data_IF_596295101332
#
_entry.id   IF_596295101332
#
_cell.length_a   1.000
_cell.length_b   1.000
_cell.length_c   1.000
_cell.angle_alpha   90.00
_cell.angle_beta   90.00
_cell.angle_gamma   90.00
#
_symmetry.space_group_name_H-M   'P 1'
#
loop_
_entity.id
_entity.type
_entity.pdbx_description
1 polymer ?
#
# COMPACT_ATOMS: atom_id res chain seq x y z
N UNK A 1 8.77 -7.15 5.39
CA UNK A 1 9.88 -6.51 6.37
C UNK A 1 9.79 -4.69 5.98
N UNK A 2 10.61 -4.75 6.72
CA UNK A 2 11.47 -3.13 6.46
C UNK A 2 12.23 -2.72 7.04
N UNK A 3 13.14 -1.49 6.78
CA UNK A 3 14.54 -0.75 7.57
C UNK A 3 14.06 0.52 7.60
N UNK A 4 14.74 1.22 8.54
CA UNK A 4 14.51 2.58 8.36
C UNK A 4 16.11 3.28 9.07
N UNK A 5 16.43 4.51 8.50
CA UNK A 5 17.13 5.12 9.36
C UNK A 5 17.19 6.53 9.58
N UNK A 6 17.33 6.82 10.87
CA UNK A 6 17.45 8.51 11.26
C UNK A 6 18.15 8.98 11.09
N UNK A 7 18.65 10.21 10.10
CA UNK A 7 20.01 10.62 9.98
C UNK A 7 19.87 12.02 10.85
N UNK A 8 18.86 12.75 10.87
CA UNK A 8 18.63 14.06 11.86
C UNK A 8 17.52 14.15 12.57
N UNK A 9 17.57 14.75 13.62
CA UNK A 9 16.25 14.62 14.39
C UNK A 9 14.74 15.35 13.69
N UNK A 10 14.90 15.89 12.32
CA UNK A 10 13.58 16.15 12.07
C UNK A 10 13.59 15.18 10.66
N UNK A 11 14.29 14.14 10.00
CA UNK A 11 14.01 13.63 8.75
C UNK A 11 15.09 12.25 9.25
N UNK A 12 13.77 11.58 8.69
CA UNK A 12 14.32 9.76 8.15
C UNK A 12 13.79 9.13 7.24
N UNK A 13 14.22 7.71 6.78
CA UNK A 13 13.78 7.04 5.70
C UNK A 13 13.52 5.98 5.76
N UNK A 14 13.05 5.06 4.86
CA UNK A 14 12.61 3.53 5.46
C UNK A 14 12.23 3.44 4.14
N UNK A 15 13.12 1.87 3.86
CA UNK A 15 12.55 1.11 2.74
C UNK A 15 12.08 -0.21 3.21
N UNK A 16 10.89 -0.63 2.62
CA UNK A 16 9.56 -1.49 2.70
C UNK A 16 9.98 -2.99 1.50
N UNK A 17 10.27 -4.10 1.65
CA UNK A 17 9.64 -5.04 0.43
C UNK A 17 8.30 -5.87 1.48
N UNK A 18 6.83 -5.58 0.81
CA UNK A 18 5.74 -6.57 1.40
C UNK A 18 5.61 -7.69 0.01
N UNK A 19 5.20 -8.72 0.38
CA UNK A 19 4.45 -9.83 -0.51
C UNK A 19 3.69 -10.24 0.25
N UNK A 20 2.50 -10.19 -1.01
CA UNK A 20 1.29 -10.37 -0.48
C UNK A 20 0.45 -11.04 -1.18
N UNK A 21 -0.54 -12.19 -0.57
CA UNK A 21 -1.11 -13.27 -1.15
C UNK A 21 -2.37 -12.85 -0.62
N UNK A 22 -3.88 -12.52 -2.09
CA UNK A 22 -4.92 -12.72 -1.54
C UNK A 22 -5.43 -14.01 -2.30
N UNK A 23 -6.08 -14.67 -1.42
CA UNK A 23 -7.20 -15.17 -1.78
C UNK A 23 -8.37 -14.44 -2.40
N UNK A 24 -9.24 -15.77 -2.86
CA UNK A 24 -10.29 -15.46 -4.19
C UNK A 24 -11.37 -15.50 -2.49
N UNK A 25 -12.98 -14.83 -3.25
CA UNK A 25 -13.83 -14.95 -2.13
C UNK A 25 -14.46 -16.23 -2.05
N UNK A 26 -14.90 -16.73 -0.92
CA UNK A 26 -15.33 -17.97 -0.48
C UNK A 26 -16.95 -17.68 -0.50
N UNK A 27 -18.06 -18.52 -1.34
CA UNK A 27 -19.39 -17.78 -1.70
C UNK A 27 -19.85 -17.20 -2.87
N UNK A 28 -21.07 -16.77 -3.12
CA UNK A 28 -21.14 -15.99 -4.30
C UNK A 28 -22.78 -15.59 -3.85
N UNK A 29 -23.21 -14.31 -4.56
CA UNK A 29 -24.35 -13.67 -4.36
C UNK A 29 -25.21 -13.73 -5.46
N UNK A 30 -26.01 -14.94 -5.14
CA UNK A 30 -27.04 -15.51 -6.14
C UNK A 30 -27.91 -14.81 -7.06
N UNK A 31 -27.85 -13.19 -6.76
CA UNK A 31 -28.41 -12.21 -7.62
C UNK A 31 -27.35 -11.73 -8.88
N UNK A 32 -25.77 -11.96 -8.35
CA UNK A 32 -25.05 -12.21 -9.24
C UNK A 32 -24.81 -13.14 -10.73
N UNK A 33 -24.56 -12.85 -11.56
CA UNK A 33 -24.35 -13.73 -12.99
C UNK A 33 -22.61 -13.67 -13.03
N UNK A 34 -21.76 -15.01 -12.75
CA UNK A 34 -20.19 -15.00 -13.46
C UNK A 34 -20.13 -15.22 -14.39
N UNK A 35 -21.37 -15.39 -15.35
CA UNK A 35 -20.73 -15.63 -16.96
C UNK A 35 -20.68 -14.92 -17.20
N UNK A 36 -21.55 -13.57 -17.00
CA UNK A 36 -22.32 -11.87 -17.77
C UNK A 36 -20.82 -11.33 -17.69
N UNK A 37 -20.29 -11.24 -16.45
CA UNK A 37 -19.57 -9.86 -15.87
C UNK A 37 -17.77 -11.01 -15.28
N UNK A 38 -17.15 -10.52 -15.49
CA UNK A 38 -16.09 -11.14 -14.03
C UNK A 38 -15.75 -10.53 -12.90
N UNK A 39 -16.25 -9.11 -12.91
CA UNK A 39 -16.38 -8.99 -11.53
C UNK A 39 -17.13 -9.53 -10.40
N UNK A 40 -18.12 -10.57 -11.06
CA UNK A 40 -19.11 -11.04 -10.21
C UNK A 40 -18.33 -12.43 -9.90
N UNK A 41 -17.40 -12.33 -10.34
CA UNK A 41 -16.70 -14.16 -10.75
C UNK A 41 -15.88 -14.21 -9.03
N UNK A 42 -16.52 -14.71 -7.84
CA UNK A 42 -15.50 -15.37 -6.59
C UNK A 42 -14.28 -15.25 -6.64
N UNK A 43 -13.84 -16.14 -7.93
CA UNK A 43 -12.50 -17.36 -8.25
C UNK A 43 -11.72 -16.13 -8.97
N UNK A 44 -11.96 -15.00 -9.35
CA UNK A 44 -11.22 -13.76 -9.99
C UNK A 44 -11.28 -12.51 -9.33
N UNK A 45 -10.63 -13.16 -7.64
CA UNK A 45 -10.71 -11.47 -6.90
C UNK A 45 -9.41 -11.74 -6.35
N UNK A 46 -8.52 -13.33 -6.51
CA UNK A 46 -7.10 -13.01 -5.50
C UNK A 46 -6.19 -12.57 -6.30
N UNK A 47 -4.73 -12.86 -5.81
CA UNK A 47 -3.73 -12.94 -6.79
C UNK A 47 -2.73 -12.59 -5.72
N UNK A 48 -0.99 -12.26 -6.15
CA UNK A 48 -0.46 -12.26 -5.54
C UNK A 48 0.48 -11.06 -5.49
N UNK A 49 1.34 -10.27 -5.02
CA UNK A 49 2.00 -9.45 -5.02
C UNK A 49 3.29 -8.95 -4.37
N UNK A 50 4.23 -8.60 -5.00
CA UNK A 50 5.60 -8.21 -4.61
C UNK A 50 5.95 -6.80 -4.67
N UNK A 51 5.57 -5.72 -3.58
CA UNK A 51 5.58 -4.69 -3.29
C UNK A 51 7.18 -3.78 -2.88
N UNK A 52 7.96 -2.81 -3.50
CA UNK A 52 8.81 -2.35 -3.14
C UNK A 52 8.35 -0.76 -2.46
N UNK A 53 8.67 0.05 -1.29
CA UNK A 53 8.50 1.07 -0.47
C UNK A 53 9.45 2.10 -0.29
N UNK A 54 9.39 3.09 -0.84
CA UNK A 54 10.44 3.93 -0.82
C UNK A 54 9.70 5.53 0.53
N UNK A 55 9.88 4.77 1.90
CA UNK A 55 9.32 6.17 3.02
C UNK A 55 10.41 7.79 3.13
N UNK A 56 9.92 8.76 3.52
CA UNK A 56 10.35 9.67 3.89
C UNK A 56 9.50 10.45 5.02
N UNK A 57 10.13 11.01 6.21
CA UNK A 57 9.33 11.72 7.16
C UNK A 57 10.15 12.48 7.67
N UNK A 58 9.77 13.53 7.82
CA UNK A 58 9.77 14.63 8.28
C UNK A 58 9.60 15.38 9.60
N UNK A 59 10.09 15.45 10.54
CA UNK A 59 9.21 15.73 11.89
C UNK A 59 10.21 17.41 12.09
N UNK A 60 8.98 17.59 13.05
CA UNK A 60 8.93 19.22 13.42
C UNK A 60 9.61 18.96 15.43
N UNK A 61 10.82 18.83 15.77
CA UNK A 61 11.21 18.54 17.52
C UNK A 61 10.89 20.01 18.00
N UNK A 62 10.61 21.15 17.30
CA UNK A 62 10.12 22.52 18.38
C UNK A 62 9.78 23.25 17.37
N UNK A 63 9.72 24.38 17.85
CA UNK A 63 9.12 25.91 17.63
C UNK A 63 7.73 25.78 17.13
N UNK A 64 6.28 26.55 16.47
CA UNK A 64 5.02 26.56 16.30
C UNK A 64 4.75 25.29 15.65
N UNK A 65 4.99 24.27 15.39
CA UNK A 65 4.70 22.64 14.75
C UNK A 65 5.48 21.97 15.72
N UNK A 66 5.72 21.98 16.56
CA UNK A 66 6.10 21.30 17.58
C UNK A 66 5.16 19.71 17.77
N UNK A 67 5.89 18.38 17.46
CA UNK A 67 5.18 17.51 17.65
C UNK A 67 4.19 16.77 15.97
N UNK A 68 4.54 17.59 14.78
CA UNK A 68 4.11 17.84 13.78
C UNK A 68 5.03 16.75 13.30
N UNK A 69 4.54 15.52 11.94
CA UNK A 69 5.15 14.58 11.00
C UNK A 69 4.50 14.92 9.62
N UNK A 70 5.32 15.24 8.88
CA UNK A 70 5.25 15.05 7.28
C UNK A 70 5.89 13.72 6.63
N UNK A 71 5.00 12.46 6.05
CA UNK A 71 5.56 11.32 5.60
C UNK A 71 4.92 11.17 4.32
N UNK A 72 6.15 10.81 3.47
CA UNK A 72 6.16 10.60 1.96
C UNK A 72 6.20 8.84 1.74
N UNK A 73 5.29 8.56 1.22
CA UNK A 73 5.65 7.11 1.20
C UNK A 73 5.58 6.56 -0.50
N UNK A 74 6.63 6.12 -1.56
CA UNK A 74 6.41 5.59 -2.94
C UNK A 74 6.61 4.13 -2.09
N UNK A 75 5.37 3.56 -3.84
CA UNK A 75 5.10 1.95 -3.45
C UNK A 75 5.41 1.86 -5.18
N UNK A 76 5.82 1.02 -5.40
CA UNK A 76 6.37 0.10 -6.70
C UNK A 76 5.76 -1.23 -6.85
N UNK A 77 4.90 -1.79 -7.67
CA UNK A 77 5.18 -3.05 -7.37
C UNK A 77 5.89 -3.72 -8.00
N UNK A 78 6.71 -4.69 -7.92
CA UNK A 78 8.12 -5.29 -8.29
C UNK A 78 7.67 -6.72 -9.49
N UNK A 79 6.40 -7.16 -8.47
CA UNK A 79 5.63 -8.29 -9.28
C UNK A 79 4.37 -8.14 -9.03
N UNK A 80 3.46 -8.70 -9.62
CA UNK A 80 2.06 -8.55 -9.80
C UNK A 80 1.47 -9.74 -10.62
N UNK A 81 0.69 -10.54 -9.81
CA UNK A 81 -0.15 -11.74 -11.03
C UNK A 81 -1.81 -11.72 -10.28
N UNK A 82 -2.74 -11.37 -10.94
CA UNK A 82 -4.03 -11.37 -10.31
C UNK A 82 -4.73 -12.95 -10.83
N UNK A 83 -5.88 -13.15 -10.44
CA UNK A 83 -6.70 -13.80 -10.49
C UNK A 83 -7.89 -13.14 -11.80
N UNK A 84 -7.45 -13.66 -13.05
CA UNK A 84 -8.33 -13.24 -13.89
C UNK A 84 -8.14 -11.46 -14.48
N UNK A 85 -8.68 -10.70 -14.83
CA UNK A 85 -8.86 -9.46 -15.66
C UNK A 85 -9.41 -8.39 -14.09
N UNK A 86 -8.56 -8.32 -14.00
CA UNK A 86 -8.45 -7.49 -12.61
C UNK A 86 -7.41 -5.79 -13.08
N UNK A 87 -7.91 -5.13 -12.51
CA UNK A 87 -7.03 -3.88 -12.79
C UNK A 87 -5.34 -3.88 -11.95
N UNK A 88 -4.80 -3.75 -13.04
CA UNK A 88 -3.22 -3.82 -12.20
C UNK A 88 -2.76 -2.59 -11.50
N UNK A 89 -1.89 -2.18 -10.25
CA UNK A 89 -1.72 -1.03 -9.98
C UNK A 89 -0.33 -0.98 -10.71
N UNK A 90 0.16 0.68 -11.19
CA UNK A 90 1.59 0.74 -11.64
C UNK A 90 2.41 1.09 -10.68
N UNK A 91 2.35 2.28 -10.06
CA UNK A 91 2.89 2.68 -8.67
C UNK A 91 1.35 3.12 -7.38
N UNK A 92 1.86 3.77 -6.63
CA UNK A 92 1.12 4.30 -5.15
C UNK A 92 1.92 5.25 -4.90
N UNK A 93 1.22 6.52 -4.49
CA UNK A 93 1.83 7.69 -3.39
C UNK A 93 1.19 8.07 -2.55
N UNK A 94 1.78 7.82 -1.60
CA UNK A 94 0.96 8.80 0.04
C UNK A 94 1.74 9.45 0.65
N UNK A 95 0.61 10.13 0.77
CA UNK A 95 1.58 11.94 1.50
C UNK A 95 0.66 11.77 2.99
N UNK A 96 0.89 12.23 4.07
CA UNK A 96 0.41 11.86 5.20
C UNK A 96 0.68 13.33 6.45
N UNK A 97 0.26 13.63 7.05
CA UNK A 97 -0.08 14.72 7.68
C UNK A 97 -0.14 14.56 9.32
N UNK A 98 0.67 14.23 10.84
CA UNK A 98 0.33 13.23 11.86
C UNK A 98 0.97 14.71 12.67
N UNK A 99 -0.33 14.84 13.35
CA UNK A 99 0.27 15.85 14.46
C UNK A 99 0.48 14.98 16.07
N UNK A 100 0.93 15.36 17.10
CA UNK A 100 0.73 15.02 18.51
C UNK A 100 0.37 16.29 19.24
N UNK A 101 -0.39 15.96 20.31
CA UNK A 101 -0.92 17.33 21.37
C UNK A 101 -0.85 16.42 22.48
#
# INVERSE_FOLDING_TARGET
>A
GWVASKWVDWLSTSLRLDFKTLGNISGADPLLNPMMIPTADPDRRGGERLDLGLGFNLYAPSGALNGTRLGVEFVLPLVQSLDGPQLETDWQLTIGLQASF
#
